data_IF_176626485610
#
_entry.id   IF_176626485610
#
_cell.length_a   1.000
_cell.length_b   1.000
_cell.length_c   1.000
_cell.angle_alpha   90.00
_cell.angle_beta   90.00
_cell.angle_gamma   90.00
#
_symmetry.space_group_name_H-M   'P 1'
#
loop_
_entity.id
_entity.type
_entity.pdbx_description
1 polymer ?
#
# COMPACT_ATOMS: atom_id res chain seq x y z
N UNK A 1 -5.70 1.38 22.89
CA UNK A 1 -4.23 0.67 22.13
C UNK A 1 -4.49 0.67 20.95
N UNK A 2 -3.68 1.16 19.81
CA UNK A 2 -3.68 0.97 18.70
C UNK A 2 -3.48 -0.14 17.82
N UNK A 3 -4.33 -0.71 17.24
CA UNK A 3 -4.65 -1.71 16.95
C UNK A 3 -3.13 -2.09 15.56
N UNK A 4 -2.35 -2.83 15.85
CA UNK A 4 -1.23 -2.53 15.30
C UNK A 4 -1.32 -3.53 14.01
N UNK A 5 -1.81 -3.71 13.17
CA UNK A 5 -2.27 -4.48 12.21
C UNK A 5 -2.49 -4.42 10.90
N UNK A 6 -2.66 -3.21 10.68
CA UNK A 6 -2.93 -2.38 9.20
C UNK A 6 -1.62 -2.57 8.54
N UNK A 7 -2.09 -3.30 7.59
CA UNK A 7 -0.81 -3.36 6.60
C UNK A 7 -0.78 -2.66 5.32
N UNK A 8 0.12 -1.73 4.68
CA UNK A 8 -0.03 -1.15 3.51
C UNK A 8 0.47 -2.14 2.72
N UNK A 9 -0.09 -2.22 1.26
CA UNK A 9 0.00 -2.51 0.35
C UNK A 9 -0.24 -2.07 -0.93
N UNK A 10 0.61 -2.25 -2.00
CA UNK A 10 0.46 -1.63 -3.46
C UNK A 10 0.57 -2.13 -4.44
N UNK A 11 -0.19 -1.94 -5.72
CA UNK A 11 -0.64 -2.46 -6.55
C UNK A 11 -0.26 -1.84 -7.87
N UNK A 12 0.42 -1.71 -8.80
CA UNK A 12 0.61 -1.44 -9.86
C UNK A 12 -0.52 -1.56 -11.15
N UNK A 13 -1.05 -0.79 -11.43
CA UNK A 13 -2.12 -0.77 -12.46
C UNK A 13 -1.59 -1.17 -13.65
N UNK A 14 0.01 -0.56 -13.88
CA UNK A 14 0.25 -0.86 -15.33
C UNK A 14 0.95 -2.36 -15.33
N UNK A 15 1.36 -3.03 -14.72
CA UNK A 15 1.81 -4.78 -14.59
C UNK A 15 1.42 -5.52 -14.08
N UNK A 16 0.52 -5.21 -13.19
CA UNK A 16 -0.33 -6.25 -12.31
C UNK A 16 0.86 -6.46 -11.30
N UNK A 17 1.89 -5.98 -10.70
CA UNK A 17 2.57 -6.25 -9.68
C UNK A 17 2.43 -5.80 -8.16
N UNK A 18 1.62 -6.62 -7.36
CA UNK A 18 1.23 -6.61 -6.26
C UNK A 18 2.53 -6.59 -5.00
N UNK A 19 2.36 -5.43 -4.15
CA UNK A 19 3.62 -5.46 -3.10
C UNK A 19 3.02 -4.94 -1.62
N UNK A 20 3.44 -5.94 -0.44
CA UNK A 20 3.25 -5.53 0.36
C UNK A 20 4.23 -4.42 1.27
N UNK A 21 3.98 -3.17 1.17
CA UNK A 21 4.92 -2.07 1.66
C UNK A 21 5.42 -2.07 3.13
N UNK A 22 4.29 -2.76 4.05
CA UNK A 22 4.89 -3.25 5.60
C UNK A 22 3.43 -2.80 6.24
N UNK A 23 4.19 -2.69 7.77
CA UNK A 23 3.09 -2.10 8.85
C UNK A 23 2.56 -0.69 8.40
N UNK A 24 2.00 -0.25 8.84
CA UNK A 24 1.08 1.05 8.55
C UNK A 24 1.59 1.46 9.56
N UNK A 25 2.37 2.28 9.95
CA UNK A 25 2.41 2.93 10.97
C UNK A 25 1.73 4.31 10.40
N UNK A 26 0.60 4.32 10.94
CA UNK A 26 -1.25 5.41 10.72
C UNK A 26 -0.34 6.67 10.48
N UNK A 27 0.64 6.90 11.72
CA UNK A 27 1.03 8.56 11.86
C UNK A 27 2.34 8.55 10.73
N UNK A 28 3.26 7.78 10.56
CA UNK A 28 3.99 7.86 9.23
C UNK A 28 3.14 8.28 7.92
N UNK A 29 2.08 7.54 7.89
CA UNK A 29 1.31 7.63 6.50
C UNK A 29 0.65 9.34 6.67
N UNK A 30 -0.33 9.42 7.78
CA UNK A 30 -1.02 10.61 8.30
C UNK A 30 -0.40 11.77 7.87
N UNK A 31 1.10 11.93 8.51
CA UNK A 31 2.26 12.98 8.45
C UNK A 31 2.20 13.65 7.10
N UNK A 32 2.35 12.56 6.36
CA UNK A 32 2.08 13.11 5.00
C UNK A 32 0.88 13.56 4.29
N UNK A 33 -0.41 13.32 4.97
CA UNK A 33 -1.82 13.39 4.57
C UNK A 33 -2.09 15.27 4.34
N UNK A 34 -1.00 16.18 5.20
CA UNK A 34 -1.98 17.51 5.74
C UNK A 34 -1.51 18.32 3.95
N UNK A 35 -0.16 18.50 3.62
CA UNK A 35 0.27 19.10 2.63
C UNK A 35 1.09 18.61 1.62
N UNK A 36 2.08 17.53 1.46
CA UNK A 36 2.27 17.17 0.31
C UNK A 36 2.17 16.24 -0.55
N UNK A 37 2.28 16.28 -1.92
CA UNK A 37 1.56 15.05 -3.01
C UNK A 37 1.80 14.03 -2.46
N UNK A 38 0.87 13.05 -2.72
CA UNK A 38 0.50 11.92 -2.44
C UNK A 38 2.06 10.58 -2.67
N UNK A 39 2.40 10.29 -2.00
CA UNK A 39 3.58 9.17 -2.15
C UNK A 39 3.87 9.23 -3.93
N UNK A 40 4.70 9.22 -4.44
CA UNK A 40 4.95 9.41 -5.72
C UNK A 40 5.60 7.67 -5.93
N UNK A 41 4.77 6.77 -5.26
CA UNK A 41 5.26 5.16 -5.54
C UNK A 41 5.18 4.21 -6.80
N UNK A 42 6.34 4.31 -7.27
CA UNK A 42 7.24 4.06 -8.63
C UNK A 42 6.88 2.52 -8.31
N UNK A 43 6.82 1.79 -9.30
CA UNK A 43 6.84 0.21 -9.35
C UNK A 43 8.58 0.39 -9.98
N UNK A 44 8.72 -0.46 -9.15
CA UNK A 44 10.56 -0.98 -9.52
C UNK A 44 10.01 -2.09 -10.53
N UNK A 45 9.20 -2.20 -11.21
CA UNK A 45 9.54 -3.57 -12.25
C UNK A 45 9.01 -2.82 -13.79
N UNK A 46 8.49 -1.72 -13.19
CA UNK A 46 7.43 -0.86 -14.96
C UNK A 46 7.99 0.59 -14.81
N UNK A 47 8.78 1.15 -13.80
CA UNK A 47 9.12 2.31 -14.02
C UNK A 47 7.72 3.21 -13.64
N UNK A 48 6.30 2.51 -13.65
CA UNK A 48 5.15 3.39 -13.35
C UNK A 48 4.62 3.97 -12.40
N UNK A 49 3.85 5.70 -12.11
CA UNK A 49 4.03 5.79 -11.28
C UNK A 49 2.31 5.71 -11.13
N UNK A 50 1.57 5.02 -11.56
CA UNK A 50 0.11 4.22 -11.65
C UNK A 50 0.08 3.06 -10.54
N UNK A 51 0.62 3.38 -9.05
CA UNK A 51 0.36 2.77 -8.37
C UNK A 51 -0.76 2.64 -6.78
N UNK A 52 -1.96 1.86 -7.09
CA UNK A 52 -2.70 2.38 -6.03
C UNK A 52 -2.53 1.14 -4.55
N UNK A 53 -2.64 2.09 -4.02
CA UNK A 53 -2.23 1.67 -2.63
C UNK A 53 -3.34 1.11 -1.64
N UNK A 54 -3.26 0.33 -0.77
CA UNK A 54 -4.63 -0.75 -0.09
C UNK A 54 -3.73 -0.73 1.47
N UNK A 55 -5.32 -0.41 2.28
CA UNK A 55 -4.99 -0.70 3.70
C UNK A 55 -6.06 -1.96 3.98
N UNK A 56 -4.80 -2.67 3.88
CA UNK A 56 -5.49 -3.74 4.10
C UNK A 56 -5.04 -4.05 6.30
N UNK A 57 -6.71 -4.17 6.94
CA UNK A 57 -6.74 -4.13 8.35
C UNK A 57 -5.97 -5.86 8.97
N UNK A 58 -5.71 -6.64 8.06
CA UNK A 58 -5.15 -7.39 8.56
C UNK A 58 -4.56 -8.53 7.71
N UNK A 59 -3.62 -9.96 8.38
CA UNK A 59 -2.48 -10.68 7.67
C UNK A 59 -3.27 -11.01 6.20
N UNK A 60 -4.65 -11.72 6.44
CA UNK A 60 -5.85 -12.00 5.65
C UNK A 60 -6.56 -11.18 4.28
N UNK A 61 -6.40 -9.98 4.94
CA UNK A 61 -6.73 -8.97 3.65
C UNK A 61 -5.16 -8.57 2.73
N UNK A 62 -4.36 -8.39 3.51
CA UNK A 62 -3.11 -8.43 2.93
C UNK A 62 -2.98 -9.75 1.62
N UNK A 63 -3.02 -10.97 2.45
CA UNK A 63 -3.05 -12.45 1.29
C UNK A 63 -4.09 -11.98 0.33
N UNK A 64 -4.97 -12.02 0.36
CA UNK A 64 -6.38 -12.06 -0.19
C UNK A 64 -5.66 -10.64 -1.52
N UNK A 65 -5.28 -9.21 -1.12
CA UNK A 65 -4.72 -8.62 -2.30
C UNK A 65 -3.86 -9.06 -2.95
N UNK A 66 -2.31 -9.77 -2.29
CA UNK A 66 -1.50 -9.96 -3.31
C UNK A 66 -1.62 -11.24 -3.85
N UNK A 67 -3.03 -12.19 -3.72
CA UNK A 67 -3.07 -13.49 -4.66
C UNK A 67 -4.04 -12.51 -5.60
N UNK A 68 -4.77 -11.70 -5.05
CA UNK A 68 -5.58 -10.96 -6.57
C UNK A 68 -6.70 -11.54 -6.17
N UNK A 69 -7.46 -11.92 -4.73
CA UNK A 69 -8.50 -12.13 -4.45
C UNK A 69 -9.59 -11.15 -3.92
N UNK A 70 -9.32 -9.59 -4.30
CA UNK A 70 -9.66 -8.65 -4.01
C UNK A 70 -9.19 -7.36 -4.45
#
# INVERSE_FOLDING_TARGET
MPDPTSMLCAHCQRCGRRSALGRADTDAIEAHTADEAPPRLRCDMCGGRRVKLFHARGPTEMLAFLTGRI
#
